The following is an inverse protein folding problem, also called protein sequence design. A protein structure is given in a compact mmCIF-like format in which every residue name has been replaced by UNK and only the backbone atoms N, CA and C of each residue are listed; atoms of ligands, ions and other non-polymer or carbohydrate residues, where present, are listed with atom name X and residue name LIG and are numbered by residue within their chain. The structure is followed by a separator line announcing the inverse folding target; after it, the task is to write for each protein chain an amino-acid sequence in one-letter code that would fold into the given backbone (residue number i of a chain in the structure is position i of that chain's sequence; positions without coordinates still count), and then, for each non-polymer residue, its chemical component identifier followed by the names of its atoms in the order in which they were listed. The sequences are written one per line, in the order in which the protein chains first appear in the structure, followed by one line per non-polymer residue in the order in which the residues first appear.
data_IF_745097875316
#
_entry.id   IF_745097875316
#
_cell.length_a   1.000
_cell.length_b   1.000
_cell.length_c   1.000
_cell.angle_alpha   90.00
_cell.angle_beta   90.00
_cell.angle_gamma   90.00
#
_symmetry.space_group_name_H-M   'P 1'
#
loop_
_entity.id
_entity.type
_entity.pdbx_description
1 polymer ?
#
# COMPACT_ATOMS: atom_id res chain seq x y z
N UNK A 1 -2.26 -18.93 11.97
CA UNK A 1 -1.68 -18.66 10.78
C UNK A 1 -2.52 -19.76 10.02
N UNK A 2 -2.98 -18.87 8.53
CA UNK A 2 -3.75 -19.79 7.44
C UNK A 2 -1.78 -20.07 6.72
N UNK A 3 -1.60 -21.36 6.29
CA UNK A 3 -0.57 -21.28 5.86
C UNK A 3 -0.58 -21.74 4.50
N UNK A 4 -1.43 -22.77 4.54
CA UNK A 4 -2.47 -23.80 3.21
C UNK A 4 -3.86 -23.73 3.18
N UNK A 5 -4.22 -23.12 2.57
CA UNK A 5 -5.96 -22.62 2.31
C UNK A 5 -6.43 -24.49 2.31
N UNK A 6 -6.13 -25.69 1.75
CA UNK A 6 -6.46 -27.18 1.95
C UNK A 6 -6.02 -27.43 2.91
N UNK A 7 -5.34 -27.69 3.43
CA UNK A 7 -5.05 -28.14 4.40
C UNK A 7 -5.18 -28.19 6.17
N UNK A 8 -5.54 -29.21 7.48
CA UNK A 8 -6.02 -28.88 8.23
C UNK A 8 -5.96 -28.01 9.07
N UNK A 9 -6.49 -27.20 9.19
CA UNK A 9 -6.12 -25.89 10.34
C UNK A 9 -5.39 -24.68 9.82
N UNK A 10 -5.61 -25.11 8.41
CA UNK A 10 -4.83 -23.88 7.32
C UNK A 10 -3.01 -24.17 7.27
N UNK A 11 -2.86 -25.29 7.67
CA UNK A 11 -1.05 -25.88 7.85
C UNK A 11 -0.72 -25.08 9.39
N UNK A 12 -1.55 -24.54 10.15
CA UNK A 12 -1.29 -24.17 10.91
C UNK A 12 -0.61 -24.98 12.26
N UNK A 13 -1.06 -26.03 12.56
CA UNK A 13 -0.43 -27.58 13.22
C UNK A 13 -1.48 -28.60 12.71
N UNK A 14 -0.78 -29.37 13.13
CA UNK A 14 -0.95 -31.46 13.27
C UNK A 14 -2.37 -31.49 14.37
N UNK A 15 -2.03 -31.03 15.74
CA UNK A 15 -3.08 -30.80 16.90
C UNK A 15 -3.92 -29.90 16.87
N UNK A 16 -4.75 -30.04 17.75
CA UNK A 16 -5.91 -29.21 18.11
C UNK A 16 -5.41 -27.64 18.32
N UNK A 17 -5.71 -26.88 17.06
CA UNK A 17 -5.98 -25.63 17.61
C UNK A 17 -5.99 -24.99 18.53
N UNK A 18 -5.62 -24.07 20.16
CA UNK A 18 -6.69 -23.25 21.23
C UNK A 18 -7.62 -22.39 20.42
N UNK A 19 -7.91 -22.06 19.11
CA UNK A 19 -8.46 -21.14 18.32
C UNK A 19 -9.00 -21.66 17.07
N UNK A 20 -10.37 -22.04 16.72
CA UNK A 20 -10.70 -22.93 15.09
C UNK A 20 -10.05 -21.71 14.64
N UNK A 21 -9.69 -22.01 12.90
CA UNK A 21 -9.62 -21.10 12.05
C UNK A 21 -10.62 -21.60 11.18
N UNK A 22 -11.23 -19.89 11.03
CA UNK A 22 -12.95 -19.81 9.88
C UNK A 22 -12.69 -19.85 8.16
N UNK A 23 -13.16 -19.84 7.75
CA UNK A 23 -13.04 -19.97 6.51
C UNK A 23 -12.73 -18.53 5.51
N UNK A 24 -12.71 -17.60 6.21
CA UNK A 24 -12.31 -15.89 5.82
C UNK A 24 -10.97 -16.02 5.88
N UNK A 25 -10.27 -16.67 7.01
CA UNK A 25 -8.50 -16.90 6.79
C UNK A 25 -8.10 -18.16 6.32
N UNK A 26 -8.79 -18.85 5.69
CA UNK A 26 -8.45 -20.13 4.66
C UNK A 26 -8.17 -19.30 3.17
N UNK A 27 -9.39 -18.64 3.37
CA UNK A 27 -9.71 -17.54 1.89
C UNK A 27 -8.68 -16.94 1.65
N UNK A 28 -8.00 -16.28 2.56
CA UNK A 28 -6.43 -15.78 2.53
C UNK A 28 -5.29 -16.66 2.91
N UNK A 29 -5.27 -17.73 3.20
CA UNK A 29 -4.09 -18.14 3.13
C UNK A 29 -2.63 -18.09 2.41
N UNK A 30 -1.38 -18.30 3.13
CA UNK A 30 -0.21 -17.59 2.27
C UNK A 30 0.25 -18.42 1.08
N UNK A 31 -0.31 -19.31 0.61
CA UNK A 31 -0.46 -20.41 -0.64
C UNK A 31 -0.77 -19.64 -1.69
N UNK A 32 -2.33 -19.08 -1.36
CA UNK A 32 -2.76 -18.48 -2.25
C UNK A 32 -2.36 -17.13 -2.58
N UNK A 33 -2.37 -16.32 -1.31
CA UNK A 33 -1.67 -15.32 -1.64
C UNK A 33 -0.56 -14.79 -2.62
N UNK A 34 0.98 -15.93 -1.88
CA UNK A 34 2.00 -15.95 -2.56
C UNK A 34 1.85 -15.91 -3.90
N UNK A 35 0.97 -16.49 -4.66
CA UNK A 35 0.77 -16.79 -6.54
C UNK A 35 -0.12 -15.84 -6.82
N UNK A 36 -1.16 -15.19 -6.01
CA UNK A 36 -1.37 -14.02 -6.64
C UNK A 36 -0.83 -12.51 -6.60
N UNK A 37 -0.39 -12.08 -7.85
CA UNK A 37 0.33 -10.80 -8.01
C UNK A 37 -0.64 -9.52 -7.59
N UNK A 38 -2.06 -9.86 -7.77
CA UNK A 38 -3.12 -8.59 -7.04
C UNK A 38 -3.30 -9.07 -5.78
N UNK A 39 -2.69 -9.78 -4.64
CA UNK A 39 -2.81 -9.89 -3.25
C UNK A 39 -2.24 -8.75 -2.49
N UNK A 40 -2.79 -8.56 -0.87
CA UNK A 40 -2.35 -8.13 -0.05
C UNK A 40 -0.93 -8.36 -0.07
N UNK A 41 -0.26 -9.47 -0.16
CA UNK A 41 1.02 -10.42 0.18
C UNK A 41 1.72 -9.47 -0.32
N UNK A 42 1.57 -9.57 -1.92
CA UNK A 42 1.94 -8.96 -3.28
C UNK A 42 2.64 -7.34 -3.18
N UNK A 43 1.14 -7.06 -2.58
CA UNK A 43 1.24 -5.24 -2.55
C UNK A 43 2.28 -4.98 -1.45
N UNK A 44 2.06 -5.63 -0.13
CA UNK A 44 3.05 -5.58 0.93
C UNK A 44 4.48 -5.59 0.67
N UNK A 45 4.80 -7.00 0.00
CA UNK A 45 6.20 -7.30 -0.54
C UNK A 45 7.11 -6.11 -1.67
N UNK A 46 5.70 -5.49 -2.33
CA UNK A 46 6.05 -4.28 -3.21
C UNK A 46 6.36 -2.98 -1.90
N UNK A 47 5.60 -2.45 -1.35
CA UNK A 47 6.16 -2.03 -0.73
C UNK A 47 7.04 -1.19 0.22
N UNK A 48 7.36 -2.32 0.53
CA UNK A 48 8.43 -3.01 1.25
C UNK A 48 9.55 -2.63 0.41
N UNK A 49 9.68 -2.86 -0.79
CA UNK A 49 10.90 -2.82 -1.67
C UNK A 49 10.78 -1.74 -2.08
N UNK A 50 10.10 -1.02 -2.03
CA UNK A 50 9.90 0.63 -3.10
C UNK A 50 10.77 1.15 -1.31
N UNK A 51 10.40 0.70 -0.06
CA UNK A 51 11.05 1.83 0.81
C UNK A 51 12.59 1.53 1.05
N UNK A 52 12.73 0.06 0.63
CA UNK A 52 14.48 -0.18 0.61
C UNK A 52 14.89 0.70 -0.63
N UNK A 53 14.65 0.78 -1.45
CA UNK A 53 15.30 1.39 -2.95
C UNK A 53 15.38 2.99 -2.62
N UNK A 54 14.17 3.85 -2.01
CA UNK A 54 14.07 5.02 -1.95
C UNK A 54 14.17 5.67 -0.97
N UNK A 55 15.71 6.10 -0.24
CA UNK A 55 16.56 6.26 1.38
C UNK A 55 15.28 7.25 1.43
N UNK A 56 14.82 8.47 0.95
CA UNK A 56 13.35 9.21 1.21
C UNK A 56 12.17 8.86 2.06
N UNK A 57 11.74 7.82 1.49
CA UNK A 57 10.72 7.11 2.35
C UNK A 57 11.43 6.41 3.59
N UNK A 58 12.36 5.91 3.51
CA UNK A 58 12.94 5.38 4.85
C UNK A 58 13.69 6.25 6.04
N UNK A 59 14.27 7.06 5.77
CA UNK A 59 15.04 8.17 6.35
C UNK A 59 15.03 9.75 6.18
N UNK A 60 14.21 10.31 4.80
CA UNK A 60 13.57 11.19 4.80
C UNK A 60 12.80 11.72 5.39
N UNK A 61 13.45 13.71 5.42
CA UNK A 61 12.20 14.23 6.38
C UNK A 61 10.66 14.24 5.77
N UNK A 62 10.08 14.85 6.76
CA UNK A 62 8.18 14.10 6.45
C UNK A 62 7.60 16.01 6.48
N UNK A 63 7.01 15.98 5.48
CA UNK A 63 6.62 17.12 5.86
C UNK A 63 4.71 17.12 4.95
N UNK A 64 4.08 17.14 5.99
CA UNK A 64 2.78 17.30 6.03
C UNK A 64 1.65 18.28 4.67
N UNK A 65 1.26 17.98 3.51
CA UNK A 65 1.04 18.59 2.68
C UNK A 65 -0.50 18.42 3.06
N UNK A 66 -1.08 17.49 3.07
CA UNK A 66 -2.48 17.21 3.04
C UNK A 66 -3.32 16.24 4.07
N UNK A 67 -4.26 16.71 5.08
CA UNK A 67 -4.99 15.56 5.76
C UNK A 67 -6.12 15.91 6.02
N UNK A 68 -7.13 14.92 5.96
CA UNK A 68 -8.31 14.71 6.12
C UNK A 68 -8.82 13.74 6.46
N UNK A 69 -10.34 13.84 6.42
CA UNK A 69 -10.95 12.31 7.09
C UNK A 69 -10.90 11.37 5.98
N UNK A 70 -10.97 11.66 4.46
CA UNK A 70 -10.44 10.92 3.61
C UNK A 70 -9.16 10.73 2.73
N UNK A 71 -8.54 11.20 2.53
CA UNK A 71 -7.13 11.55 2.01
C UNK A 71 -5.77 12.41 3.13
N UNK A 72 -4.63 11.44 2.84
CA UNK A 72 -3.67 11.56 3.51
C UNK A 72 -2.33 12.07 2.55
N UNK A 73 -1.77 12.81 2.17
CA UNK A 73 -0.76 13.59 1.75
C UNK A 73 -0.01 13.92 2.09
N UNK A 74 1.42 13.61 2.51
CA UNK A 74 2.66 14.21 2.58
C UNK A 74 4.22 13.97 1.15
N UNK A 75 5.28 14.32 1.87
CA UNK A 75 6.34 14.80 0.80
C UNK A 75 6.96 14.00 1.86
N UNK A 76 8.14 13.61 1.27
CA UNK A 76 9.72 12.81 1.86
C UNK A 76 10.43 13.04 1.17
N UNK A 77 11.28 13.64 2.07
CA UNK A 77 12.83 14.59 0.76
C UNK A 77 13.89 14.05 1.40
N UNK A 78 15.05 14.00 0.79
CA UNK A 78 16.66 14.02 1.36
C UNK A 78 16.94 14.82 0.62
N UNK A 79 18.63 15.54 0.75
CA UNK A 79 19.32 16.12 -0.07
C UNK A 79 19.30 15.74 -1.29
N UNK A 80 18.91 14.73 -2.06
CA UNK A 80 19.35 13.97 -3.78
C UNK A 80 17.85 13.33 -4.60
N UNK A 81 16.80 13.44 -3.20
CA UNK A 81 15.57 12.91 -3.63
C UNK A 81 14.22 13.62 -3.13
N UNK A 82 13.10 14.04 -4.02
CA UNK A 82 11.75 14.06 -2.81
C UNK A 82 10.56 13.88 -3.19
N UNK A 83 9.89 13.48 -3.02
CA UNK A 83 8.50 12.11 -3.57
C UNK A 83 7.65 12.77 -2.78
N UNK A 84 6.48 12.68 -3.28
CA UNK A 84 5.40 13.32 -2.61
C UNK A 84 4.44 11.75 -2.59
N UNK A 85 3.64 11.33 -1.58
CA UNK A 85 2.84 10.12 -1.09
C UNK A 85 1.40 10.55 -1.04
N UNK A 86 0.51 10.14 -1.71
CA UNK A 86 -0.89 11.02 -1.68
C UNK A 86 -1.87 9.26 -1.73
N UNK A 87 -2.33 9.33 -0.38
CA UNK A 87 -3.50 8.04 -0.12
C UNK A 87 -4.99 8.56 0.07
N UNK A 88 -6.20 8.01 -0.57
CA UNK A 88 -7.06 7.86 -0.50
C UNK A 88 -7.55 6.50 0.37
N UNK A 89 -8.37 6.97 1.46
CA UNK A 89 -8.62 6.12 2.66
C UNK A 89 -10.11 6.13 2.45
N UNK A 90 -10.80 6.20 1.54
CA UNK A 90 -11.92 6.00 1.30
C UNK A 90 -12.46 5.18 0.36
N UNK A 91 -13.36 4.23 0.66
CA UNK A 91 -14.13 3.85 -0.33
C UNK A 91 -14.68 4.00 -1.77
N UNK A 92 -14.66 5.80 -1.67
CA UNK A 92 -14.62 5.94 -3.14
C UNK A 92 -13.79 7.06 -3.52
N UNK A 93 -14.35 7.54 -5.02
CA UNK A 93 -13.08 8.45 -5.34
C UNK A 93 -13.05 9.65 -5.23
N UNK A 94 -12.32 9.95 -4.65
CA UNK A 94 -12.15 11.71 -3.67
C UNK A 94 -11.53 12.80 -4.58
N UNK A 95 -11.78 13.85 -4.61
CA UNK A 95 -10.84 15.02 -5.31
C UNK A 95 -9.59 15.01 -5.09
N UNK A 96 -9.00 15.59 -5.66
CA UNK A 96 -7.05 15.89 -5.49
C UNK A 96 -7.11 17.28 -4.88
N UNK A 97 -6.28 17.05 -3.70
CA UNK A 97 -6.41 18.09 -2.99
C UNK A 97 -5.73 19.17 -3.26
N UNK A 98 -6.22 20.47 -3.29
CA UNK A 98 -5.78 21.59 -3.86
C UNK A 98 -4.55 22.35 -3.48
N UNK A 99 -3.64 22.49 -4.15
CA UNK A 99 -2.25 23.08 -3.86
C UNK A 99 -1.40 21.89 -4.11
N UNK A 100 -1.48 20.54 -4.14
CA UNK A 100 -0.96 19.46 -4.69
C UNK A 100 -0.33 19.54 -6.09
N UNK A 101 1.18 19.31 -6.24
CA UNK A 101 0.94 18.96 -7.44
C UNK A 101 0.58 17.76 -8.76
N UNK A 102 0.00 18.12 -9.55
CA UNK A 102 -0.75 16.44 -10.61
C UNK A 102 -0.29 16.19 -12.01
N UNK A 103 1.15 16.46 -11.61
CA UNK A 103 1.75 16.29 -12.54
C UNK A 103 3.41 15.97 -12.31
N UNK A 104 3.80 14.71 -12.40
CA UNK A 104 5.51 13.81 -12.21
C UNK A 104 5.71 12.71 -12.52
N UNK A 105 6.80 12.40 -12.53
CA UNK A 105 6.74 10.76 -13.16
C UNK A 105 6.38 9.98 -11.63
N UNK A 106 5.52 8.76 -11.94
CA UNK A 106 5.12 7.99 -11.02
C UNK A 106 6.33 7.15 -10.88
N UNK A 107 6.35 6.48 -9.45
CA UNK A 107 7.18 5.74 -9.09
C UNK A 107 6.56 4.50 -8.31
N UNK A 108 5.53 4.54 -7.60
CA UNK A 108 4.65 3.69 -7.25
C UNK A 108 2.88 4.02 -7.57
N UNK A 109 2.17 3.39 -7.62
CA UNK A 109 0.74 3.42 -7.84
C UNK A 109 -0.37 1.99 -7.00
N UNK A 110 -1.17 2.06 -6.66
CA UNK A 110 -2.04 1.20 -6.05
C UNK A 110 -3.51 1.48 -5.96
N UNK A 111 -4.57 0.68 -6.79
CA UNK A 111 -5.84 1.11 -7.55
C UNK A 111 -6.02 2.15 -8.37
N UNK A 112 -4.76 2.23 -9.19
CA UNK A 112 -5.23 2.49 -10.29
C UNK A 112 -4.95 4.34 -10.06
N UNK A 113 -4.16 4.70 -8.87
CA UNK A 113 -3.95 6.58 -8.58
C UNK A 113 -2.71 7.09 -9.74
N UNK A 114 -3.08 8.13 -9.69
CA UNK A 114 -2.35 8.93 -10.26
C UNK A 114 -2.27 10.39 -9.83
N UNK A 115 -1.28 11.06 -10.67
CA UNK A 115 -0.71 12.69 -10.15
C UNK A 115 -2.05 13.27 -10.42
N UNK A 116 -2.88 13.66 -9.50
CA UNK A 116 -4.31 14.39 -10.26
C UNK A 116 -5.22 13.53 -10.09
N UNK A 117 -5.39 12.15 -9.88
CA UNK A 117 -6.44 10.76 -9.66
C UNK A 117 -6.16 10.14 -8.51
N UNK A 118 -7.83 10.27 -7.82
CA UNK A 118 -7.33 9.31 -7.02
C UNK A 118 -8.92 8.39 -6.53
N UNK A 119 -9.19 7.43 -6.98
CA UNK A 119 -10.14 6.41 -6.89
C UNK A 119 -10.16 5.67 -5.60
N UNK A 120 -11.20 5.16 -5.45
CA UNK A 120 -11.28 4.41 -4.30
C UNK A 120 -10.23 3.47 -3.45
N UNK A 121 -9.63 3.98 -2.65
CA UNK A 121 -8.29 2.83 -1.63
C UNK A 121 -7.41 3.13 -2.38
N UNK A 122 -7.15 4.28 -3.61
CA UNK A 122 -6.04 4.81 -4.00
C UNK A 122 -4.87 5.21 -3.27
N UNK A 123 -3.31 5.00 -4.23
CA UNK A 123 -2.32 5.52 -3.76
C UNK A 123 -1.37 6.08 -4.72
N UNK A 124 -0.60 6.83 -4.98
CA UNK A 124 0.54 7.16 -6.15
C UNK A 124 1.54 7.96 -5.13
N UNK A 125 2.70 7.35 -5.29
CA UNK A 125 3.96 7.75 -5.07
C UNK A 125 4.35 8.18 -6.13
N UNK A 126 4.93 10.03 -6.13
CA UNK A 126 5.56 10.09 -7.51
C UNK A 126 6.74 11.35 -7.23
N UNK A 127 7.99 11.78 -8.48
CA UNK A 127 8.48 12.57 -8.35
C UNK A 127 7.46 14.12 -9.06
N UNK A 128 7.38 15.06 -8.47
CA UNK A 128 6.64 15.98 -8.80
C UNK A 128 7.96 16.99 -10.17
N UNK A 129 7.13 17.43 -11.35
CA UNK A 129 7.84 18.01 -12.00
C UNK A 129 7.85 19.92 -11.54
N UNK A 130 9.16 20.07 -11.45
CA UNK A 130 9.41 21.42 -11.21
C UNK A 130 8.91 22.63 -12.27
#
# INVERSE_FOLDING_TARGET
MPWRADAPHGGFTTGTPWLPMGEANLARAVDWQANDPASLLALTRAALALRRVHPALRHGAFDLLHADGAVLAFARSTAKQGLVCVFNLAPEAVSWPAGLAKAGRTIASANCGEPGRLPAYAAVVFEAET
#
